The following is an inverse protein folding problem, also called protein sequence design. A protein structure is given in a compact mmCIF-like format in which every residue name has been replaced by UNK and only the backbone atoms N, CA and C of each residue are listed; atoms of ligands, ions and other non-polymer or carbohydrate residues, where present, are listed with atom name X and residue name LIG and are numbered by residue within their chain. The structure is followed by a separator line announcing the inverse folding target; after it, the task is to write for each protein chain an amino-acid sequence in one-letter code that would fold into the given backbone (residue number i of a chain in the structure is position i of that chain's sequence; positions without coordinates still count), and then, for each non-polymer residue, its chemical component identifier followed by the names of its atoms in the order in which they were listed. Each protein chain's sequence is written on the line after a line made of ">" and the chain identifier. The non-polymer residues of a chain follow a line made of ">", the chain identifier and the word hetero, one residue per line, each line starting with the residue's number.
data_IF_990721833748
#
_entry.id   IF_990721833748
#
_cell.length_a   1.000
_cell.length_b   1.000
_cell.length_c   1.000
_cell.angle_alpha   90.00
_cell.angle_beta   90.00
_cell.angle_gamma   90.00
#
_symmetry.space_group_name_H-M   'P 1'
#
loop_
_entity.id
_entity.type
_entity.pdbx_description
1 polymer ?
#
# COMPACT_ATOMS: atom_id res chain seq x y z
N UNK A 1 -22.08 -47.90 -15.14
CA UNK A 1 -22.45 -46.51 -15.92
C UNK A 1 -23.79 -45.81 -15.53
N UNK A 2 -23.53 -44.85 -14.50
CA UNK A 2 -22.30 -43.86 -14.99
C UNK A 2 -21.56 -42.80 -13.80
N UNK A 3 -20.39 -42.93 -13.49
CA UNK A 3 -19.92 -41.69 -12.85
C UNK A 3 -20.19 -40.70 -12.06
N UNK A 4 -20.01 -40.81 -10.79
CA UNK A 4 -19.68 -40.02 -10.09
C UNK A 4 -19.13 -38.60 -10.47
N UNK A 5 -19.12 -37.33 -11.15
CA UNK A 5 -18.18 -36.59 -11.34
C UNK A 5 -17.50 -36.00 -10.23
N UNK A 6 -16.67 -35.34 -10.58
CA UNK A 6 -15.30 -35.16 -9.14
C UNK A 6 -16.12 -33.31 -8.90
N UNK A 7 -16.21 -33.85 -7.79
CA UNK A 7 -16.50 -32.20 -7.52
C UNK A 7 -15.22 -30.93 -7.87
N UNK A 8 -15.12 -29.95 -8.89
CA UNK A 8 -13.92 -29.43 -8.87
C UNK A 8 -13.47 -28.66 -7.56
N UNK A 9 -12.26 -28.92 -7.24
CA UNK A 9 -11.73 -28.25 -6.07
C UNK A 9 -11.30 -26.71 -6.51
N UNK A 10 -12.40 -25.60 -6.37
CA UNK A 10 -11.76 -24.02 -5.91
C UNK A 10 -10.53 -23.86 -6.15
N UNK A 11 -9.78 -23.45 -6.19
CA UNK A 11 -8.59 -22.79 -5.81
C UNK A 11 -9.12 -21.63 -4.96
N UNK A 12 -7.85 -21.35 -3.83
CA UNK A 12 -8.33 -20.85 -2.32
C UNK A 12 -8.01 -18.98 -3.33
N UNK A 13 -8.93 -18.59 -3.29
CA UNK A 13 -8.56 -16.73 -3.82
C UNK A 13 -7.77 -15.92 -3.15
N UNK A 14 -6.53 -15.95 -3.24
CA UNK A 14 -5.74 -15.14 -2.56
C UNK A 14 -6.98 -13.88 -2.33
N UNK A 15 -6.60 -13.61 -0.86
CA UNK A 15 -7.49 -12.42 -0.13
C UNK A 15 -6.08 -11.26 -0.70
N UNK A 16 -6.81 -10.69 -1.69
CA UNK A 16 -6.21 -9.41 -2.12
C UNK A 16 -7.22 -8.24 -1.40
N UNK A 17 -6.10 -7.57 0.13
CA UNK A 17 -6.68 -7.33 1.24
C UNK A 17 -6.01 -6.70 2.48
N UNK A 18 -5.57 -7.55 2.80
CA UNK A 18 -4.38 -7.34 3.82
C UNK A 18 -2.61 -6.96 3.70
N UNK A 19 -2.30 -5.36 3.64
CA UNK A 19 -0.98 -4.62 3.25
C UNK A 19 -0.42 -5.85 4.60
N UNK A 20 0.62 -6.46 4.82
CA UNK A 20 1.82 -7.22 5.21
C UNK A 20 1.49 -7.10 6.74
N UNK A 21 1.80 -8.12 7.47
CA UNK A 21 1.50 -8.27 8.61
C UNK A 21 2.04 -7.50 9.79
N UNK A 22 2.69 -6.70 9.59
CA UNK A 22 3.60 -5.96 10.40
C UNK A 22 3.37 -4.11 9.87
N UNK A 23 2.21 -3.85 9.86
CA UNK A 23 1.96 -2.09 9.66
C UNK A 23 1.05 -1.60 10.70
N UNK A 24 1.92 -0.51 11.43
CA UNK A 24 0.60 0.44 12.11
C UNK A 24 0.16 1.55 11.78
N UNK A 25 -1.00 2.29 12.26
CA UNK A 25 -1.00 3.39 11.98
C UNK A 25 -0.42 4.59 12.40
N UNK A 26 -0.02 4.98 11.97
CA UNK A 26 0.31 6.45 12.15
C UNK A 26 -0.30 7.78 12.32
N UNK A 27 -0.95 8.35 13.20
CA UNK A 27 -1.96 9.58 13.02
C UNK A 27 -1.08 10.72 13.19
N UNK A 28 -0.83 11.88 12.38
CA UNK A 28 -0.30 12.88 12.20
C UNK A 28 -1.00 14.22 11.62
N UNK A 29 -0.89 15.18 13.01
CA UNK A 29 -2.10 16.32 12.47
C UNK A 29 -0.56 17.07 11.54
N UNK A 30 -1.46 17.61 10.55
CA UNK A 30 -0.18 18.49 9.31
C UNK A 30 -0.85 19.10 9.23
N UNK A 31 -0.28 20.66 8.64
CA UNK A 31 -0.90 21.72 8.55
C UNK A 31 -1.69 22.02 7.15
N UNK A 32 -2.21 22.45 6.79
CA UNK A 32 -3.90 22.09 5.73
C UNK A 32 -3.11 22.87 4.24
N UNK A 33 -2.11 23.29 4.60
CA UNK A 33 -1.46 23.54 2.97
C UNK A 33 -0.24 22.65 2.96
N UNK A 34 0.09 21.75 3.73
CA UNK A 34 0.80 20.81 3.54
C UNK A 34 -0.02 19.57 2.63
N UNK A 35 -1.25 19.31 3.28
CA UNK A 35 -2.68 18.57 2.76
C UNK A 35 -2.62 18.92 1.34
N UNK A 36 -2.90 20.10 1.40
CA UNK A 36 -3.41 20.72 -0.25
C UNK A 36 -2.42 19.91 -1.07
N UNK A 37 -0.83 20.33 -0.42
CA UNK A 37 0.23 20.17 -1.76
C UNK A 37 0.48 18.63 -1.47
N UNK A 38 -0.25 17.64 -0.97
CA UNK A 38 0.14 16.64 -0.81
C UNK A 38 -1.17 15.73 -2.38
N UNK A 39 -2.33 16.42 -2.20
CA UNK A 39 -3.40 16.57 -2.83
C UNK A 39 -2.98 16.88 -4.60
N UNK A 40 -2.73 17.83 -4.53
CA UNK A 40 -2.10 18.48 -5.79
C UNK A 40 -0.60 17.48 -6.56
N UNK A 41 0.13 16.83 -6.10
CA UNK A 41 1.29 16.25 -6.28
C UNK A 41 0.44 14.97 -6.98
N UNK A 42 -0.52 14.41 -6.04
CA UNK A 42 -1.49 13.59 -6.36
C UNK A 42 -2.15 13.18 -7.76
N UNK A 43 -2.33 14.01 -8.31
CA UNK A 43 -3.15 14.54 -9.24
C UNK A 43 -2.37 14.17 -10.35
N UNK A 44 -1.03 14.90 -10.19
CA UNK A 44 -0.16 14.80 -11.54
C UNK A 44 0.81 13.82 -11.88
N UNK A 45 0.76 12.68 -10.90
CA UNK A 45 0.88 11.01 -11.25
C UNK A 45 -0.16 10.02 -11.97
N UNK A 46 0.57 9.97 -12.83
CA UNK A 46 -0.61 8.66 -13.87
C UNK A 46 -0.77 7.55 -13.15
N UNK A 47 -0.52 7.20 -11.81
CA UNK A 47 -0.98 6.29 -11.01
C UNK A 47 -1.44 6.79 -9.25
N UNK A 48 -2.81 7.59 -9.38
CA UNK A 48 -2.92 8.09 -7.83
C UNK A 48 -2.81 7.56 -7.19
N UNK A 49 -1.52 7.84 -6.14
CA UNK A 49 -1.23 6.97 -5.08
C UNK A 49 -2.33 7.94 -4.03
N UNK A 50 -2.82 7.05 -2.68
CA UNK A 50 -3.23 7.53 -1.71
C UNK A 50 -2.24 8.49 -0.73
N UNK A 51 -2.84 8.92 -0.31
CA UNK A 51 -2.06 10.25 0.48
C UNK A 51 -1.38 8.86 1.74
N UNK A 52 -1.73 8.03 2.57
CA UNK A 52 -0.55 7.32 2.76
C UNK A 52 0.63 6.77 2.50
N UNK A 53 0.41 6.22 0.90
CA UNK A 53 0.80 5.76 0.07
C UNK A 53 2.34 7.06 -0.32
N UNK A 54 1.80 8.19 -1.01
CA UNK A 54 2.84 9.02 -1.09
C UNK A 54 3.87 9.27 0.12
N UNK A 55 3.01 9.64 1.35
CA UNK A 55 3.72 9.56 2.30
C UNK A 55 4.79 8.54 3.11
N UNK A 56 4.39 6.83 2.41
CA UNK A 56 5.19 5.75 2.48
C UNK A 56 6.50 6.30 2.24
N UNK A 57 5.92 6.38 0.71
CA UNK A 57 7.15 6.65 -0.07
C UNK A 57 8.50 7.66 0.33
N UNK A 58 8.04 8.43 0.64
CA UNK A 58 8.67 9.74 0.65
C UNK A 58 9.95 9.82 2.17
N UNK A 59 9.15 9.07 3.11
CA UNK A 59 9.58 8.96 4.29
C UNK A 59 10.53 7.33 4.13
N UNK A 60 10.46 6.52 3.51
CA UNK A 60 11.55 5.25 2.77
C UNK A 60 12.33 5.99 2.31
N UNK A 61 12.36 6.83 1.51
CA UNK A 61 13.18 7.61 0.72
C UNK A 61 14.17 8.38 1.50
N UNK A 62 13.42 9.12 2.64
CA UNK A 62 14.49 9.73 3.79
C UNK A 62 15.04 9.11 4.38
N UNK A 63 14.36 8.00 4.70
CA UNK A 63 15.08 7.45 5.80
C UNK A 63 16.27 6.44 4.97
N UNK A 64 15.91 5.43 3.60
CA UNK A 64 17.39 5.25 3.09
C UNK A 64 18.15 6.04 2.93
N UNK A 65 18.13 7.17 2.59
CA UNK A 65 19.08 8.47 2.86
C UNK A 65 19.99 8.69 3.70
N UNK A 66 19.21 8.88 5.37
CA UNK A 66 20.03 9.32 6.54
C UNK A 66 20.60 8.21 7.22
N UNK A 67 19.98 7.02 7.27
CA UNK A 67 19.73 6.05 8.44
C UNK A 67 20.40 4.53 7.20
N UNK A 68 20.45 4.59 6.15
CA UNK A 68 20.05 3.47 5.44
C UNK A 68 19.29 2.15 5.64
N UNK A 69 17.85 2.89 5.80
CA UNK A 69 16.56 1.67 6.31
C UNK A 69 16.43 1.57 4.56
N UNK A 70 16.48 -0.04 4.53
CA UNK A 70 15.99 -0.54 3.29
C UNK A 70 14.89 -1.16 3.90
N UNK A 71 13.72 -0.92 2.63
CA UNK A 71 12.67 -1.80 2.82
C UNK A 71 12.43 -2.79 2.19
N UNK A 72 12.68 -4.45 2.85
CA UNK A 72 13.04 -5.64 2.58
C UNK A 72 11.59 -5.76 2.02
N UNK A 73 11.16 -5.55 1.06
CA UNK A 73 9.94 -5.78 0.48
C UNK A 73 9.70 -6.68 -0.78
#
# INVERSE_FOLDING_TARGET
>A
MDKKAPAQRAAPKKKMGRPPVDTSPVTIRMPDDMISALDDYRRIVPEIPSRPEVIRRVMAEFLAREVGYMDDE
#
